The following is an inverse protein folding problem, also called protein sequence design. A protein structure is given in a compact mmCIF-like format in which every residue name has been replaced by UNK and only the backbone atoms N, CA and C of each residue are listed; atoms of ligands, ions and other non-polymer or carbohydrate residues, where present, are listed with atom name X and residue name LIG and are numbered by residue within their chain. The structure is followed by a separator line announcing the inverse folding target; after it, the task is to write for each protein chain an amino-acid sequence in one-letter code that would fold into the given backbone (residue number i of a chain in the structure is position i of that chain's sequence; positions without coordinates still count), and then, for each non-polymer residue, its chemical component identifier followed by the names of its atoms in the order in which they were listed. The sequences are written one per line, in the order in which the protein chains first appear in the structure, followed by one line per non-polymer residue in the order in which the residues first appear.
data_IF_955792762127
#
_entry.id   IF_955792762127
#
_cell.length_a   1.000
_cell.length_b   1.000
_cell.length_c   1.000
_cell.angle_alpha   90.00
_cell.angle_beta   90.00
_cell.angle_gamma   90.00
#
_symmetry.space_group_name_H-M   'P 1'
#
loop_
_entity.id
_entity.type
_entity.pdbx_description
1 polymer ?
#
# COMPACT_ATOMS: atom_id res chain seq x y z
N UNK A 1 18.24 -29.49 28.82
CA UNK A 1 17.42 -27.86 28.95
C UNK A 1 17.97 -26.94 28.58
N UNK A 2 17.17 -26.38 27.23
CA UNK A 2 17.71 -24.88 26.79
C UNK A 2 18.16 -23.81 28.10
N UNK A 3 19.52 -23.15 27.56
CA UNK A 3 19.86 -22.20 28.31
C UNK A 3 18.73 -20.87 27.93
N UNK A 4 18.49 -20.30 29.35
CA UNK A 4 17.39 -19.11 29.23
C UNK A 4 17.80 -18.08 27.71
N UNK A 5 19.53 -17.66 28.06
CA UNK A 5 20.28 -16.46 27.39
C UNK A 5 20.07 -17.13 25.89
N UNK A 6 20.01 -18.41 25.73
CA UNK A 6 20.36 -18.86 23.95
C UNK A 6 18.86 -18.25 23.65
N UNK A 7 17.48 -18.78 24.35
CA UNK A 7 16.22 -18.44 24.46
C UNK A 7 15.80 -16.99 23.56
N UNK A 8 16.59 -15.99 24.77
CA UNK A 8 16.82 -14.37 24.08
C UNK A 8 17.50 -13.99 23.16
N UNK A 9 18.41 -14.68 22.85
CA UNK A 9 19.46 -14.04 22.15
C UNK A 9 18.60 -14.81 20.41
N UNK A 10 17.74 -15.95 20.31
CA UNK A 10 17.43 -16.18 19.51
C UNK A 10 15.82 -15.53 18.92
N UNK A 11 14.97 -14.97 20.38
CA UNK A 11 14.20 -14.27 19.96
C UNK A 11 14.60 -12.77 19.58
N UNK A 12 15.64 -12.37 19.91
CA UNK A 12 16.39 -10.56 19.76
C UNK A 12 16.94 -10.64 17.78
N UNK A 13 17.17 -11.78 17.98
CA UNK A 13 17.67 -11.97 16.33
C UNK A 13 16.72 -12.21 15.21
N UNK A 14 15.53 -13.27 15.90
CA UNK A 14 14.12 -13.03 14.93
C UNK A 14 13.09 -11.45 15.01
N UNK A 15 12.99 -11.32 15.78
CA UNK A 15 12.90 -9.71 16.09
C UNK A 15 13.29 -8.73 15.27
N UNK A 16 14.76 -8.40 15.25
CA UNK A 16 15.25 -7.94 14.42
C UNK A 16 14.99 -8.02 12.70
N UNK A 17 15.59 -9.31 12.22
CA UNK A 17 15.20 -10.13 11.13
C UNK A 17 13.52 -9.48 10.55
N UNK A 18 12.64 -9.85 11.53
CA UNK A 18 11.64 -9.22 10.88
C UNK A 18 11.14 -8.08 11.07
N UNK A 19 11.66 -7.19 11.86
CA UNK A 19 11.50 -5.45 11.86
C UNK A 19 11.93 -5.33 10.31
N UNK A 20 13.00 -5.77 9.79
CA UNK A 20 14.21 -5.28 8.35
C UNK A 20 13.12 -5.97 7.12
N UNK A 21 12.70 -6.70 7.65
CA UNK A 21 11.98 -7.37 6.57
C UNK A 21 10.52 -7.62 5.89
N UNK A 22 9.59 -7.06 7.43
CA UNK A 22 8.56 -7.30 7.15
C UNK A 22 8.07 -5.78 6.96
N UNK A 23 7.71 -5.14 5.33
CA UNK A 23 7.49 -3.61 5.40
C UNK A 23 6.16 -2.86 6.21
N UNK A 24 6.45 -1.86 6.71
CA UNK A 24 5.57 -1.38 7.68
C UNK A 24 4.27 -1.43 6.86
N UNK A 25 2.78 -1.88 7.50
CA UNK A 25 2.00 -1.81 6.76
C UNK A 25 1.36 -0.18 6.50
N UNK A 26 1.67 -0.11 4.78
CA UNK A 26 1.40 1.47 3.96
C UNK A 26 0.41 1.40 3.67
N UNK A 27 -0.43 2.07 4.74
CA UNK A 27 -2.06 2.91 3.73
C UNK A 27 -1.59 4.00 2.47
N UNK A 28 -1.20 2.78 1.49
CA UNK A 28 -0.94 3.66 0.29
C UNK A 28 -2.70 3.37 -0.60
N UNK A 29 -2.37 5.73 -0.97
CA UNK A 29 -3.92 5.49 -1.48
C UNK A 29 -3.95 5.25 -3.11
N UNK A 30 -4.70 4.20 -2.70
CA UNK A 30 -5.48 3.04 -4.11
C UNK A 30 -6.13 4.38 -5.20
N UNK A 31 -5.80 3.83 -6.07
CA UNK A 31 -6.52 4.38 -7.19
C UNK A 31 -7.96 3.95 -6.94
N UNK A 32 -8.64 5.01 -7.87
CA UNK A 32 -10.16 3.93 -7.64
C UNK A 32 -10.75 3.67 -9.08
N UNK A 33 -11.15 2.37 -8.92
CA UNK A 33 -11.02 1.07 -9.97
C UNK A 33 -12.87 0.94 -9.92
N UNK A 34 -13.11 0.49 -11.41
CA UNK A 34 -14.87 1.22 -11.72
C UNK A 34 -15.35 -0.71 -11.42
N UNK A 35 -15.02 -1.32 -10.18
CA UNK A 35 -15.15 -2.41 -9.39
C UNK A 35 -15.31 -1.99 -8.40
N UNK A 36 -14.42 -0.58 -7.57
CA UNK A 36 -14.63 -0.08 -6.16
C UNK A 36 -16.09 0.99 -5.94
N UNK A 37 -17.17 0.35 -5.42
CA UNK A 37 -18.50 0.98 -4.94
C UNK A 37 -17.92 1.91 -3.70
N UNK A 38 -16.90 1.06 -2.79
CA UNK A 38 -17.21 1.74 -1.68
C UNK A 38 -16.71 3.41 -1.80
N UNK A 39 -16.89 3.96 -0.76
CA UNK A 39 -16.72 5.53 -0.50
C UNK A 39 -14.80 5.33 -0.36
N UNK A 40 -14.04 5.90 -0.70
CA UNK A 40 -12.64 6.10 -0.65
C UNK A 40 -12.41 7.54 0.29
N UNK A 41 -11.79 7.16 1.60
CA UNK A 41 -11.49 8.07 2.65
C UNK A 41 -9.78 8.66 2.04
N UNK A 42 -9.94 10.40 2.26
CA UNK A 42 -8.65 11.00 2.07
C UNK A 42 -8.70 11.92 3.47
N UNK A 43 -7.47 12.40 3.80
CA UNK A 43 -7.37 13.06 4.47
C UNK A 43 -8.03 14.54 4.76
N UNK A 44 -8.73 14.98 3.78
CA UNK A 44 -10.08 15.88 3.81
C UNK A 44 -10.70 15.52 3.71
N UNK A 45 -11.64 14.20 3.53
CA UNK A 45 -12.83 14.00 3.64
C UNK A 45 -13.54 12.79 3.02
N UNK A 46 -14.62 12.42 2.41
CA UNK A 46 -14.73 11.06 1.86
C UNK A 46 -15.52 11.71 0.49
N UNK A 47 -14.14 10.48 -1.09
CA UNK A 47 -15.09 11.12 -1.89
C UNK A 47 -15.49 9.78 -2.41
N UNK A 48 -16.42 9.78 -3.61
CA UNK A 48 -16.75 8.76 -4.22
C UNK A 48 -16.54 8.68 -5.46
N UNK A 49 -16.01 7.71 -6.34
CA UNK A 49 -15.45 8.37 -8.04
C UNK A 49 -16.47 7.20 -8.97
N UNK A 50 -16.90 8.23 -9.52
CA UNK A 50 -17.79 6.62 -10.61
C UNK A 50 -16.86 6.74 -11.84
N UNK A 51 -16.41 5.75 -11.67
CA UNK A 51 -15.56 5.22 -13.06
C UNK A 51 -16.20 4.30 -13.99
N UNK A 52 -15.71 4.64 -15.00
CA UNK A 52 -16.34 3.56 -16.63
C UNK A 52 -15.06 3.18 -17.06
N UNK A 53 -15.21 2.05 -17.11
CA UNK A 53 -13.98 1.24 -18.24
C UNK A 53 -14.13 2.23 -20.02
N UNK A 54 -13.51 2.33 -20.40
CA UNK A 54 -13.44 2.65 -21.69
C UNK A 54 -11.95 2.12 -22.55
N UNK A 55 -12.13 1.91 -23.58
CA UNK A 55 -11.10 1.21 -24.94
C UNK A 55 -10.11 1.95 -24.64
N UNK A 56 -8.93 1.06 -24.29
CA UNK A 56 -7.11 1.44 -24.57
C UNK A 56 -7.06 1.61 -26.21
N UNK A 57 -7.29 3.05 -26.95
CA UNK A 57 -6.79 3.55 -27.96
C UNK A 57 -5.78 3.53 -28.29
N UNK A 58 -5.49 4.86 -27.58
CA UNK A 58 -4.02 5.19 -27.04
C UNK A 58 -3.88 5.37 -25.42
N UNK A 59 -3.78 4.45 -24.83
CA UNK A 59 -3.34 4.91 -23.38
C UNK A 59 -2.23 5.23 -22.95
N UNK A 60 -2.64 6.61 -22.11
CA UNK A 60 -0.98 6.74 -21.20
C UNK A 60 -1.26 6.76 -20.35
N UNK A 61 -0.30 6.47 -19.22
CA UNK A 61 -0.02 6.14 -17.86
C UNK A 61 -0.67 7.56 -16.90
N UNK A 62 -1.52 6.76 -16.12
CA UNK A 62 -1.88 7.92 -15.44
C UNK A 62 -0.93 8.76 -14.59
N UNK A 63 0.31 7.72 -14.34
CA UNK A 63 1.29 8.21 -13.56
C UNK A 63 1.95 9.69 -14.39
N UNK A 64 1.89 9.19 -15.72
CA UNK A 64 2.68 9.60 -16.45
C UNK A 64 1.72 11.34 -17.04
N UNK A 65 0.60 11.40 -16.73
CA UNK A 65 -0.56 12.54 -16.90
C UNK A 65 -0.26 13.32 -15.68
N UNK A 66 0.09 12.18 -14.22
CA UNK A 66 -0.12 13.45 -13.04
C UNK A 66 1.11 14.08 -13.43
N UNK A 67 2.10 13.53 -13.63
CA UNK A 67 3.66 14.17 -13.64
C UNK A 67 3.78 15.66 -14.81
N UNK A 68 2.75 15.46 -15.25
CA UNK A 68 2.66 17.00 -16.91
C UNK A 68 2.41 18.14 -16.01
N UNK A 69 1.65 18.05 -14.75
CA UNK A 69 0.69 18.74 -14.13
C UNK A 69 1.02 19.14 -12.79
N UNK A 70 2.39 19.11 -12.26
CA UNK A 70 3.45 19.32 -11.24
C UNK A 70 3.72 20.60 -11.44
#
# INVERSE_FOLDING_TARGET
MFSILWLFAGFLTGLLIAVVFTPPLRNVPQLPTPYNISPMHTDAGCVRFKTTEVPCVNATSLNFIASQHK
#
